data_IF_070224495258
#
_entry.id   IF_070224495258
#
_cell.length_a   1.000
_cell.length_b   1.000
_cell.length_c   1.000
_cell.angle_alpha   90.00
_cell.angle_beta   90.00
_cell.angle_gamma   90.00
#
_symmetry.space_group_name_H-M   'P 1'
#
loop_
_entity.id
_entity.type
_entity.pdbx_description
1 polymer ?
#
# COMPACT_ATOMS: atom_id res chain seq x y z
N UNK A 1 4.88 -19.44 3.81
CA UNK A 1 5.52 -18.50 3.23
C UNK A 1 6.70 -17.92 3.85
N UNK A 2 7.14 -17.62 2.78
CA UNK A 2 8.60 -16.89 2.21
C UNK A 2 8.61 -15.42 2.43
N UNK A 3 9.67 -14.82 3.21
CA UNK A 3 9.85 -13.77 3.01
C UNK A 3 9.80 -13.34 2.10
N UNK A 4 9.42 -11.95 1.50
CA UNK A 4 9.38 -11.07 0.41
C UNK A 4 10.62 -10.07 0.42
N UNK A 5 11.01 -10.28 -0.69
CA UNK A 5 12.22 -8.72 -0.69
C UNK A 5 11.61 -7.54 -0.74
N UNK A 6 12.43 -6.57 -0.27
CA UNK A 6 12.05 -5.54 -0.11
C UNK A 6 11.78 -4.69 -1.33
N UNK A 7 10.83 -3.61 -1.46
CA UNK A 7 10.09 -3.35 -2.49
C UNK A 7 10.07 -1.75 -2.48
N UNK A 8 10.38 -0.41 -3.33
CA UNK A 8 10.19 0.01 -3.12
C UNK A 8 8.23 0.50 -3.23
N UNK A 9 7.88 1.16 -2.27
CA UNK A 9 6.30 2.33 -2.94
C UNK A 9 6.24 3.29 -2.82
N UNK A 10 5.16 3.86 -3.17
CA UNK A 10 4.87 5.56 -2.93
C UNK A 10 3.56 5.53 -2.35
N UNK A 11 2.51 6.31 -2.09
CA UNK A 11 1.21 6.48 -1.13
C UNK A 11 0.94 7.68 -1.90
N UNK A 12 -0.08 8.36 -2.19
CA UNK A 12 -0.68 9.61 -2.78
C UNK A 12 -1.88 9.62 -1.84
N UNK A 13 -2.53 10.68 -1.35
CA UNK A 13 -3.87 10.75 -1.04
C UNK A 13 -4.81 11.64 -2.42
N UNK A 14 -5.96 10.74 -2.47
CA UNK A 14 -6.82 11.14 -3.43
C UNK A 14 -8.39 11.86 -2.90
N UNK A 15 -8.68 13.10 -3.16
CA UNK A 15 -10.05 13.58 -2.42
C UNK A 15 -10.79 13.45 -3.75
N UNK A 16 -12.13 13.40 -3.66
CA UNK A 16 -12.86 13.15 -4.81
C UNK A 16 -14.48 12.95 -4.04
N UNK A 17 -15.42 13.85 -4.14
CA UNK A 17 -16.72 13.88 -4.05
C UNK A 17 -16.87 13.51 -2.58
N UNK A 18 -16.29 14.57 -1.70
CA UNK A 18 -16.12 14.96 -0.09
C UNK A 18 -15.31 13.67 0.10
N UNK A 19 -14.91 12.29 -0.44
CA UNK A 19 -14.57 11.10 0.14
C UNK A 19 -12.57 11.23 0.01
N UNK A 20 -11.82 10.73 0.70
CA UNK A 20 -10.49 10.96 1.10
C UNK A 20 -10.20 9.32 0.68
N UNK A 21 -9.36 8.85 -0.25
CA UNK A 21 -8.93 8.02 -0.21
C UNK A 21 -7.11 7.67 -0.03
N UNK A 22 -6.64 7.13 0.62
CA UNK A 22 -5.20 6.60 0.08
C UNK A 22 -5.08 5.65 -0.63
N UNK A 23 -4.10 6.05 -2.22
CA UNK A 23 -3.55 4.97 -2.72
C UNK A 23 -2.04 4.50 -2.50
N UNK A 24 -1.72 3.30 -2.23
CA UNK A 24 -0.51 2.72 -2.07
C UNK A 24 0.05 2.04 -3.49
N UNK A 25 0.93 2.40 -4.17
CA UNK A 25 1.48 1.84 -5.73
C UNK A 25 2.87 1.48 -4.77
N UNK A 26 3.32 -0.28 -4.71
CA UNK A 26 4.39 -0.78 -5.30
C UNK A 26 4.55 -1.13 -6.83
N UNK A 27 6.37 -1.10 -6.42
CA UNK A 27 6.80 -1.38 -7.80
C UNK A 27 7.60 -2.75 -7.74
N UNK A 28 7.65 -3.17 -9.31
CA UNK A 28 8.23 -4.33 -9.25
C UNK A 28 10.02 -4.49 -8.72
N UNK A 29 10.56 -5.45 -8.40
CA UNK A 29 11.86 -5.52 -7.80
C UNK A 29 13.01 -5.14 -8.86
N UNK A 30 13.37 -4.28 -8.38
CA UNK A 30 14.57 -3.20 -9.43
C UNK A 30 15.42 -4.20 -10.34
N UNK A 31 15.56 -5.48 -9.95
CA UNK A 31 16.13 -6.77 -11.16
C UNK A 31 15.08 -6.98 -12.39
N UNK A 32 13.97 -6.31 -12.55
CA UNK A 32 12.93 -6.70 -13.36
C UNK A 32 13.27 -5.69 -14.76
N UNK A 33 12.98 -6.36 -16.23
CA UNK A 33 13.68 -5.91 -17.44
C UNK A 33 13.18 -4.57 -17.37
N UNK A 34 12.06 -4.13 -16.77
CA UNK A 34 11.32 -2.58 -17.06
C UNK A 34 11.60 -2.20 -15.35
N UNK A 35 12.08 -1.60 -15.36
CA UNK A 35 12.44 -0.79 -13.24
C UNK A 35 11.35 0.23 -13.43
N UNK A 36 10.61 0.22 -12.31
CA UNK A 36 9.82 1.47 -12.28
C UNK A 36 8.43 1.51 -12.51
N UNK A 37 8.19 0.16 -13.33
CA UNK A 37 6.71 -0.15 -13.36
C UNK A 37 5.49 -0.66 -12.06
N UNK A 38 4.69 0.18 -12.10
CA UNK A 38 3.82 -0.56 -10.72
C UNK A 38 3.23 -1.48 -10.75
N UNK A 39 3.46 -2.55 -9.97
CA UNK A 39 3.31 -3.89 -10.09
C UNK A 39 2.28 -4.30 -9.39
N UNK A 40 1.61 -3.38 -8.60
CA UNK A 40 0.14 -3.55 -7.51
C UNK A 40 -0.08 -2.65 -6.98
N UNK A 41 -1.35 -1.90 -7.07
CA UNK A 41 -2.02 -0.37 -6.27
C UNK A 41 -3.43 -1.25 -5.28
N UNK A 42 -3.49 -0.55 -4.72
CA UNK A 42 -4.61 -0.51 -3.91
C UNK A 42 -4.93 0.61 -3.14
N UNK A 43 -5.88 0.79 -2.59
CA UNK A 43 -6.68 1.67 -1.85
C UNK A 43 -7.54 1.79 -1.48
N UNK A 44 -7.44 2.30 0.07
CA UNK A 44 -8.04 2.68 1.35
C UNK A 44 -8.85 3.97 1.69
N UNK A 45 -10.32 3.49 1.72
CA UNK A 45 -10.78 4.32 2.19
C UNK A 45 -10.82 4.83 3.93
N UNK A 46 -11.37 5.27 4.50
CA UNK A 46 -11.64 5.63 6.04
C UNK A 46 -11.78 4.16 6.49
N UNK A 47 -12.90 3.53 6.16
CA UNK A 47 -13.11 2.54 6.85
C UNK A 47 -12.15 1.37 6.71
N UNK A 48 -11.37 1.32 5.81
CA UNK A 48 -10.36 0.33 5.33
C UNK A 48 -9.45 0.17 5.87
N UNK A 49 -9.21 2.09 6.37
CA UNK A 49 -7.62 2.21 6.66
C UNK A 49 -7.71 2.15 8.58
N UNK A 50 -9.22 2.70 9.06
CA UNK A 50 -9.31 1.66 10.35
C UNK A 50 -9.37 0.15 10.55
N UNK A 51 -9.31 -0.11 9.24
CA UNK A 51 -9.11 -1.86 9.66
C UNK A 51 -7.83 -2.45 9.59
N UNK A 52 -7.27 -1.76 8.75
CA UNK A 52 -5.62 -2.08 8.55
C UNK A 52 -5.05 -1.90 9.63
N UNK A 53 -5.23 -0.76 10.17
CA UNK A 53 -4.53 -0.17 11.39
C UNK A 53 -4.95 -0.76 12.81
N UNK A 54 -6.22 -1.86 13.03
CA UNK A 54 -6.64 -2.57 14.01
C UNK A 54 -5.77 -4.08 13.93
N UNK A 55 -5.84 -3.83 12.49
CA UNK A 55 -4.85 -5.36 12.21
C UNK A 55 -3.66 -5.53 12.60
N UNK A 56 -2.61 -4.53 12.13
CA UNK A 56 -1.64 -3.73 12.21
C UNK A 56 -1.11 -3.56 13.90
N UNK A 57 -1.92 -2.94 14.52
CA UNK A 57 -1.77 -2.84 16.35
C UNK A 57 -2.16 -4.14 16.62
N UNK A 58 -2.70 -5.14 16.19
CA UNK A 58 -2.94 -6.32 16.57
C UNK A 58 -1.80 -7.60 16.51
N UNK A 59 -1.20 -7.40 15.61
CA UNK A 59 -0.10 -7.84 14.91
C UNK A 59 1.35 -7.84 15.53
N UNK A 60 1.79 -6.78 15.84
CA UNK A 60 2.87 -6.02 16.20
C UNK A 60 2.65 -5.21 18.03
N UNK A 61 1.63 -5.08 18.33
CA UNK A 61 1.52 -5.06 20.13
C UNK A 61 1.70 -3.30 19.95
N UNK A 62 1.41 -2.54 19.05
CA UNK A 62 1.61 -1.40 18.99
C UNK A 62 0.35 -0.53 19.37
#
# INVERSE_FOLDING_TARGET
MSLHEEISAKYCVIERDGRTLVQIDTYGRTSREMPGKISQSFQLDRTGAERLVKILKAAFDL
#
